data_IF_561085947918
#
_entry.id   IF_561085947918
#
_cell.length_a   1.000
_cell.length_b   1.000
_cell.length_c   1.000
_cell.angle_alpha   90.00
_cell.angle_beta   90.00
_cell.angle_gamma   90.00
#
_symmetry.space_group_name_H-M   'P 1'
#
loop_
_entity.id
_entity.type
_entity.pdbx_description
1 polymer ?
#
# COMPACT_ATOMS: atom_id res chain seq x y z
N UNK A 1 9.52 18.87 2.79
CA UNK A 1 7.90 18.05 2.57
C UNK A 1 7.97 16.76 2.78
N UNK A 2 7.02 16.44 3.68
CA UNK A 2 6.84 15.40 4.50
C UNK A 2 6.01 14.46 3.42
N UNK A 3 6.95 13.09 3.17
CA UNK A 3 5.78 12.05 2.43
C UNK A 3 5.36 10.68 3.60
N UNK A 4 4.30 10.58 3.40
CA UNK A 4 3.41 9.43 4.48
C UNK A 4 3.39 8.62 3.27
N UNK A 5 2.70 7.48 3.77
CA UNK A 5 2.73 6.43 2.83
C UNK A 5 1.12 5.56 3.46
N UNK A 6 0.61 5.03 2.81
CA UNK A 6 -0.89 4.68 3.08
C UNK A 6 -0.64 3.03 2.03
N UNK A 7 -1.56 2.21 2.67
CA UNK A 7 -1.68 0.35 1.63
C UNK A 7 -3.46 1.11 1.42
N UNK A 8 -3.45 1.14 0.25
CA UNK A 8 -4.74 1.02 -0.53
C UNK A 8 -5.35 -0.72 -0.73
N UNK A 9 -6.26 -1.02 -0.21
CA UNK A 9 -6.52 -2.47 -0.84
C UNK A 9 -7.85 -2.31 -1.64
N UNK A 10 -7.72 -3.23 -3.13
CA UNK A 10 -8.74 -3.23 -3.76
C UNK A 10 -8.75 -4.88 -3.68
N UNK A 11 -10.38 -4.88 -3.53
CA UNK A 11 -10.91 -6.32 -3.55
C UNK A 11 -11.96 -6.19 -4.75
N UNK A 12 -12.47 -7.23 -5.19
CA UNK A 12 -13.92 -7.22 -6.37
C UNK A 12 -14.62 -6.34 -6.38
N UNK A 13 -14.93 -5.75 -4.98
CA UNK A 13 -16.17 -4.80 -5.20
C UNK A 13 -16.08 -3.46 -4.63
N UNK A 14 -14.68 -3.41 -3.44
CA UNK A 14 -14.46 -2.70 -2.42
C UNK A 14 -13.10 -2.21 -2.29
N UNK A 15 -12.87 -0.91 -2.63
CA UNK A 15 -11.35 0.06 -2.36
C UNK A 15 -11.31 0.47 -0.79
N UNK A 16 -10.63 0.24 -0.38
CA UNK A 16 -10.05 0.79 1.09
C UNK A 16 -8.83 0.94 1.61
N UNK A 17 -8.44 1.63 2.07
CA UNK A 17 -7.33 2.24 3.33
C UNK A 17 -6.87 1.98 4.21
N UNK A 18 -5.68 1.36 4.06
CA UNK A 18 -5.29 1.15 5.88
C UNK A 18 -5.25 2.08 6.73
N UNK A 19 -6.12 1.40 7.99
CA UNK A 19 -5.76 2.49 9.14
C UNK A 19 -4.56 3.34 9.53
N UNK A 20 -3.33 2.96 9.11
CA UNK A 20 -1.94 2.71 9.49
C UNK A 20 -1.50 3.86 8.30
N UNK A 21 -0.98 4.69 8.55
CA UNK A 21 0.23 5.61 7.88
C UNK A 21 1.84 5.44 8.05
N UNK A 22 2.83 5.25 6.84
CA UNK A 22 4.08 4.51 7.34
C UNK A 22 4.76 5.90 6.85
N UNK A 23 5.97 5.64 7.43
CA UNK A 23 6.49 7.20 7.60
C UNK A 23 7.84 6.69 6.29
N UNK A 24 8.02 5.37 5.89
CA UNK A 24 9.07 5.18 4.88
C UNK A 24 8.15 4.19 3.87
N UNK A 25 8.44 3.86 3.04
CA UNK A 25 8.12 3.06 1.99
C UNK A 25 8.79 1.81 2.44
N UNK A 26 9.96 1.74 2.86
CA UNK A 26 10.52 0.25 3.04
C UNK A 26 9.02 -0.61 4.35
N UNK A 27 8.61 0.31 5.43
CA UNK A 27 7.90 -0.03 6.39
C UNK A 27 6.26 -0.44 5.46
N UNK A 28 6.38 0.17 4.68
CA UNK A 28 5.01 -0.05 3.88
C UNK A 28 4.96 -1.42 2.90
N UNK A 29 6.60 -1.44 2.20
CA UNK A 29 6.05 -2.58 1.86
C UNK A 29 6.15 -3.98 2.21
N UNK A 30 7.01 -4.14 3.63
CA UNK A 30 7.28 -5.07 4.69
C UNK A 30 5.64 -5.76 5.21
N UNK A 31 4.54 -4.60 5.33
CA UNK A 31 3.52 -4.54 5.91
C UNK A 31 3.01 -5.71 4.39
N UNK A 32 3.41 -5.13 3.28
CA UNK A 32 2.17 -5.65 2.03
C UNK A 32 3.09 -6.85 1.81
N UNK A 33 4.16 -6.99 2.23
CA UNK A 33 4.52 -8.42 2.63
C UNK A 33 4.44 -9.55 3.09
N UNK A 34 4.00 -9.17 4.18
CA UNK A 34 3.46 -9.74 5.64
C UNK A 34 1.87 -9.72 5.35
N UNK A 35 1.80 -9.16 4.58
CA UNK A 35 0.00 -9.77 4.70
C UNK A 35 -0.72 -10.23 3.28
N UNK A 36 0.23 -11.08 3.01
CA UNK A 36 0.12 -12.15 1.56
C UNK A 36 0.54 -11.43 0.64
N UNK A 37 0.62 -10.18 0.15
CA UNK A 37 0.56 -9.82 -1.12
C UNK A 37 2.05 -9.75 -1.61
N UNK A 38 2.35 -10.28 -2.21
CA UNK A 38 4.05 -10.95 -2.91
C UNK A 38 4.26 -11.04 -4.11
N UNK A 39 2.94 -10.62 -4.95
CA UNK A 39 3.26 -10.83 -6.63
C UNK A 39 3.24 -9.32 -6.94
N UNK A 40 4.61 -8.70 -7.52
CA UNK A 40 4.55 -7.60 -7.45
C UNK A 40 3.89 -7.35 -9.19
N UNK A 41 2.73 -6.39 -9.37
CA UNK A 41 2.30 -6.32 -10.85
C UNK A 41 3.22 -5.31 -10.98
N UNK A 42 3.29 -4.35 -10.74
CA UNK A 42 3.54 -2.68 -10.95
C UNK A 42 4.91 -2.22 -10.10
N UNK A 43 5.37 -1.23 -9.96
CA UNK A 43 6.48 -0.59 -9.02
C UNK A 43 5.28 -0.56 -7.57
N UNK A 44 4.82 0.06 -7.43
CA UNK A 44 3.92 -0.25 -6.00
C UNK A 44 2.42 -0.91 -6.06
N UNK A 45 2.45 -1.86 -6.70
CA UNK A 45 1.33 -2.82 -7.26
C UNK A 45 1.38 -3.78 -6.95
N UNK A 46 0.64 -4.54 -6.12
CA UNK A 46 0.98 -6.31 -5.66
C UNK A 46 -0.29 -7.11 -5.75
N UNK A 47 -0.45 -7.96 -5.58
CA UNK A 47 -1.35 -9.18 -6.02
C UNK A 47 -0.94 -9.60 -4.42
N UNK A 48 -2.42 -10.42 -4.07
CA UNK A 48 -2.01 -11.67 -3.16
C UNK A 48 -1.85 -12.76 -3.70
N UNK A 49 -0.88 -13.82 -2.98
CA UNK A 49 -0.33 -14.87 -3.23
C UNK A 49 -1.05 -16.02 -3.62
N UNK A 50 -2.38 -15.99 -2.67
CA UNK A 50 -3.50 -17.09 -3.07
C UNK A 50 -4.42 -16.24 -3.36
N UNK A 51 -4.90 -15.37 -2.48
CA UNK A 51 -6.55 -14.57 -3.31
C UNK A 51 -6.37 -13.49 -4.44
N UNK A 52 -6.04 -14.15 -5.89
CA UNK A 52 -5.77 -13.77 -6.89
C UNK A 52 -6.42 -12.52 -7.57
N UNK A 53 -7.72 -11.87 -6.58
CA UNK A 53 -8.56 -11.10 -6.97
C UNK A 53 -8.45 -9.61 -6.10
N UNK A 54 -7.49 -10.24 -5.07
CA UNK A 54 -6.70 -9.10 -3.91
C UNK A 54 -5.76 -8.52 -4.37
N UNK A 55 -5.67 -7.36 -4.61
CA UNK A 55 -4.32 -6.61 -4.63
C UNK A 55 -4.55 -5.13 -3.92
N UNK A 56 -3.14 -4.57 -3.53
CA UNK A 56 -2.79 -3.74 -2.83
C UNK A 56 -2.15 -2.77 -3.58
N UNK A 57 -2.13 -1.00 -3.73
CA UNK A 57 -1.36 -0.08 -3.78
C UNK A 57 -0.53 0.02 -2.57
N UNK A 58 0.77 0.80 -2.81
CA UNK A 58 0.95 1.77 -1.66
C UNK A 58 1.09 3.44 -2.38
N UNK A 59 -0.01 3.77 -1.75
CA UNK A 59 -0.33 5.36 -2.02
C UNK A 59 0.99 6.29 -1.72
N UNK A 60 1.19 7.06 -2.17
CA UNK A 60 2.19 8.34 -1.45
C UNK A 60 1.30 9.37 -1.24
N UNK A 61 1.28 10.11 -0.07
CA UNK A 61 0.52 11.19 -0.14
C UNK A 61 2.23 12.40 0.11
N UNK A 62 2.09 13.54 0.12
CA UNK A 62 3.13 14.51 0.17
C UNK A 62 2.21 15.50 1.17
N UNK A 63 2.71 15.90 2.06
CA UNK A 63 2.31 16.62 3.07
C UNK A 63 3.01 18.01 2.94
N UNK A 64 2.13 18.77 2.58
CA UNK A 64 2.67 20.08 2.49
C UNK A 64 3.45 20.66 4.04
N UNK A 65 4.67 21.20 4.20
CA UNK A 65 5.03 21.70 5.51
C UNK A 65 4.85 22.87 5.81
N UNK A 66 4.05 23.33 6.58
CA UNK A 66 3.81 25.11 6.76
C UNK A 66 5.02 25.78 7.22
N UNK A 67 5.45 26.63 6.88
CA UNK A 67 6.43 27.58 7.39
C UNK A 67 6.19 28.50 8.56
#
# INVERSE_FOLDING_TARGET
>A
MKRIYAIKYYDIRVMDYSSVMYESIEEAYKEVHKLGFTERLDFLYYRHETRKFETVEIEIFKLKERE
#
